data_IF_619099043552
#
_entry.id   IF_619099043552
#
_cell.length_a   1.000
_cell.length_b   1.000
_cell.length_c   1.000
_cell.angle_alpha   90.00
_cell.angle_beta   90.00
_cell.angle_gamma   90.00
#
_symmetry.space_group_name_H-M   'P 1'
#
loop_
_entity.id
_entity.type
_entity.pdbx_description
1 polymer ?
#
# COMPACT_ATOMS: atom_id res chain seq x y z
N UNK A 1 15.03 -28.58 15.60
CA UNK A 1 14.00 -29.01 14.83
C UNK A 1 14.03 -29.15 13.33
N UNK A 2 13.68 -30.16 12.26
CA UNK A 2 13.97 -30.10 11.14
C UNK A 2 12.38 -29.21 10.67
N UNK A 3 12.92 -28.61 9.55
CA UNK A 3 12.10 -27.81 9.27
C UNK A 3 11.48 -28.11 7.63
N UNK A 4 10.78 -28.53 6.93
CA UNK A 4 10.57 -28.27 5.22
C UNK A 4 10.12 -26.94 4.69
N UNK A 5 10.83 -26.32 3.65
CA UNK A 5 10.64 -25.43 3.36
C UNK A 5 8.73 -25.75 2.51
N UNK A 6 7.82 -25.43 2.80
CA UNK A 6 6.34 -25.40 2.27
C UNK A 6 6.36 -24.09 1.03
N UNK A 7 6.90 -23.44 0.60
CA UNK A 7 6.34 -22.02 0.32
C UNK A 7 6.04 -21.09 0.66
N UNK A 8 5.86 -19.90 0.24
CA UNK A 8 4.92 -18.74 1.28
C UNK A 8 3.47 -18.97 0.29
N UNK A 9 2.40 -19.00 1.59
CA UNK A 9 1.12 -18.98 1.00
C UNK A 9 0.63 -18.03 0.28
N UNK A 10 1.50 -16.39 -0.07
CA UNK A 10 1.03 -15.67 -1.08
C UNK A 10 1.26 -16.40 -2.39
N UNK A 11 1.81 -17.12 -2.84
CA UNK A 11 2.74 -17.59 -3.86
C UNK A 11 1.42 -18.58 -4.76
N UNK A 12 0.08 -19.18 -3.45
CA UNK A 12 -1.26 -19.61 -4.06
C UNK A 12 -2.24 -18.81 -4.55
N UNK A 13 -2.23 -17.91 -4.35
CA UNK A 13 -3.30 -16.36 -4.34
C UNK A 13 -3.38 -15.98 -5.67
N UNK A 14 -3.37 -16.94 -6.59
CA UNK A 14 -3.95 -16.52 -7.88
C UNK A 14 -5.18 -15.59 -8.27
N UNK A 15 -5.26 -14.65 -8.72
CA UNK A 15 -6.06 -13.33 -8.91
C UNK A 15 -6.27 -13.96 -10.22
N UNK A 16 -7.90 -14.36 -10.75
CA UNK A 16 -8.33 -14.51 -12.13
C UNK A 16 -7.62 -13.08 -12.81
N UNK A 17 -7.04 -13.61 -14.22
CA UNK A 17 -7.24 -12.51 -15.39
C UNK A 17 -8.47 -11.22 -15.35
N UNK A 18 -9.27 -12.32 -15.24
CA UNK A 18 -10.72 -11.31 -15.34
C UNK A 18 -11.14 -10.57 -14.09
N UNK A 19 -10.42 -10.83 -13.11
CA UNK A 19 -10.77 -10.21 -11.66
C UNK A 19 -10.59 -8.32 -12.00
N UNK A 20 -9.58 -7.71 -12.47
CA UNK A 20 -9.21 -6.78 -13.26
C UNK A 20 -10.73 -6.13 -13.69
N UNK A 21 -10.71 -6.47 -14.75
CA UNK A 21 -11.47 -5.81 -15.33
C UNK A 21 -13.58 -5.99 -14.98
N UNK A 22 -13.71 -7.01 -14.27
CA UNK A 22 -15.00 -7.14 -13.57
C UNK A 22 -14.78 -6.02 -12.47
N UNK A 23 -13.43 -5.88 -11.54
CA UNK A 23 -13.43 -4.86 -9.80
C UNK A 23 -13.92 -3.49 -10.69
N UNK A 24 -13.07 -3.25 -11.70
CA UNK A 24 -13.64 -1.73 -12.70
C UNK A 24 -15.10 -1.36 -13.73
N UNK A 25 -15.22 -2.50 -13.60
CA UNK A 25 -16.97 -2.40 -14.17
C UNK A 25 -17.94 -2.71 -12.97
N UNK A 26 -17.67 -2.87 -11.54
CA UNK A 26 -18.67 -3.48 -10.93
C UNK A 26 -18.65 -1.98 -9.68
N UNK A 27 -17.40 -1.15 -9.88
CA UNK A 27 -17.05 -0.08 -9.42
C UNK A 27 -17.33 1.53 -9.98
N UNK A 28 -17.94 0.69 -11.53
CA UNK A 28 -17.75 2.34 -11.92
C UNK A 28 -16.88 2.80 -12.24
N UNK A 29 -15.51 2.39 -12.22
CA UNK A 29 -14.35 3.15 -12.60
C UNK A 29 -14.06 2.60 -14.01
N UNK A 30 -14.10 4.25 -14.84
CA UNK A 30 -13.69 3.87 -15.95
C UNK A 30 -12.48 3.08 -16.70
N UNK A 31 -11.99 3.18 -17.93
CA UNK A 31 -11.10 2.36 -18.18
C UNK A 31 -9.98 3.55 -18.58
N UNK A 32 -9.48 4.31 -18.77
CA UNK A 32 -8.73 5.38 -19.08
C UNK A 32 -8.23 5.71 -17.76
N UNK A 33 -8.99 5.56 -16.19
CA UNK A 33 -8.35 5.50 -15.22
C UNK A 33 -7.36 4.78 -14.72
N UNK A 34 -6.10 5.33 -14.01
CA UNK A 34 -5.42 4.70 -13.34
C UNK A 34 -4.99 4.19 -11.89
N UNK A 35 -5.44 2.69 -11.72
CA UNK A 35 -5.55 2.72 -10.18
C UNK A 35 -4.46 2.63 -9.40
N UNK A 36 -4.32 3.85 -8.13
CA UNK A 36 -3.27 3.59 -6.93
C UNK A 36 -4.13 2.92 -5.86
N UNK A 37 -3.34 2.24 -5.46
CA UNK A 37 -3.36 1.57 -4.14
C UNK A 37 -3.30 2.47 -2.93
N UNK A 38 -3.95 2.69 -2.10
CA UNK A 38 -3.57 2.89 -0.49
C UNK A 38 -4.14 1.59 0.31
N UNK A 39 -2.49 1.23 1.01
CA UNK A 39 -2.35 0.40 1.75
C UNK A 39 -1.95 1.10 3.04
N UNK A 40 -2.42 1.27 4.07
CA UNK A 40 -2.01 1.99 5.55
C UNK A 40 -1.21 0.62 6.47
N UNK A 41 -2.17 -0.31 6.08
CA UNK A 41 -1.62 -1.48 7.16
C UNK A 41 -3.13 -2.03 7.47
N UNK A 42 -2.92 -2.90 8.68
CA UNK A 42 -3.63 -3.82 8.77
C UNK A 42 -4.16 -3.77 10.46
N UNK A 43 -3.05 -2.92 10.72
CA UNK A 43 -2.99 -2.76 12.67
C UNK A 43 -3.71 -1.11 12.62
N UNK A 44 -4.18 -0.63 13.87
CA UNK A 44 -5.10 0.42 14.37
C UNK A 44 -3.86 1.39 13.88
N UNK A 45 -2.24 0.66 15.05
CA UNK A 45 -1.18 2.20 14.81
C UNK A 45 -0.80 2.24 13.90
N UNK A 46 -0.89 1.60 12.72
CA UNK A 46 0.44 1.12 11.29
C UNK A 46 -1.24 2.40 10.59
N UNK A 47 -2.29 2.36 10.31
CA UNK A 47 -3.36 2.82 9.83
C UNK A 47 -3.51 4.53 10.58
N UNK A 48 -3.47 4.77 12.01
CA UNK A 48 -3.38 6.06 12.24
C UNK A 48 -1.79 7.30 11.84
N UNK A 49 -1.15 6.48 11.56
CA UNK A 49 -0.21 7.04 10.98
C UNK A 49 0.34 7.13 9.84
N UNK A 50 0.14 6.20 9.18
CA UNK A 50 -0.03 6.15 7.52
C UNK A 50 -0.67 6.97 6.52
N UNK A 51 -1.99 6.31 7.15
CA UNK A 51 -3.03 6.71 6.46
C UNK A 51 -3.13 7.92 6.14
N UNK A 52 -3.21 9.06 6.98
CA UNK A 52 -3.07 10.84 6.91
C UNK A 52 -1.92 11.16 5.69
N UNK A 53 -0.58 10.78 5.93
CA UNK A 53 0.71 10.76 5.05
C UNK A 53 0.01 10.31 3.51
N UNK A 54 -0.33 9.11 3.61
CA UNK A 54 -1.00 9.05 2.35
C UNK A 54 -2.21 9.57 2.03
N UNK A 55 -3.07 10.01 2.41
CA UNK A 55 -4.60 10.44 1.54
C UNK A 55 -3.71 12.13 1.20
N UNK A 56 -2.95 12.71 1.56
CA UNK A 56 -2.10 14.49 1.54
C UNK A 56 -1.21 13.96 0.36
N UNK A 57 -0.66 12.67 0.36
CA UNK A 57 0.17 12.31 -0.99
C UNK A 57 -1.05 11.85 -2.25
N UNK A 58 -2.03 11.52 -1.94
CA UNK A 58 -3.18 11.72 -2.91
C UNK A 58 -3.37 12.68 -3.25
N UNK A 59 -4.12 14.18 -2.35
CA UNK A 59 -4.29 15.04 -2.98
C UNK A 59 -3.20 15.45 -4.17
N UNK A 60 -1.89 15.28 -3.20
CA UNK A 60 -0.66 16.16 -4.38
C UNK A 60 -0.67 15.22 -6.06
N UNK A 61 -0.70 14.11 -6.04
CA UNK A 61 -1.24 13.47 -6.91
C UNK A 61 -1.98 13.89 -7.81
N UNK A 62 -2.82 13.64 -7.16
CA UNK A 62 -4.37 14.57 -8.35
C UNK A 62 -4.23 15.95 -8.94
N UNK A 63 -3.77 16.62 -8.62
CA UNK A 63 -3.38 18.11 -8.74
C UNK A 63 -2.10 17.84 -10.33
N UNK A 64 -1.81 16.73 -10.32
CA UNK A 64 -0.77 16.41 -11.17
C UNK A 64 -1.53 15.49 -12.51
N UNK A 65 -2.36 14.59 -12.21
CA UNK A 65 -2.86 13.54 -12.81
C UNK A 65 -4.33 13.44 -12.96
N UNK A 66 -5.31 14.37 -13.57
CA UNK A 66 -6.26 13.95 -13.23
C UNK A 66 -7.10 12.19 -13.83
N UNK A 67 -6.42 11.28 -14.40
CA UNK A 67 -6.70 10.14 -14.80
C UNK A 67 -6.28 9.05 -13.61
N UNK A 68 -6.27 9.42 -12.04
CA UNK A 68 -5.93 9.07 -11.31
C UNK A 68 -7.38 8.04 -10.58
N UNK A 69 -7.25 7.54 -10.03
CA UNK A 69 -8.49 6.78 -9.33
C UNK A 69 -8.17 6.26 -8.03
N UNK A 70 -8.20 6.82 -7.12
CA UNK A 70 -7.25 6.08 -5.28
C UNK A 70 -8.46 5.11 -5.17
N UNK A 71 -7.88 3.90 -4.66
CA UNK A 71 -8.45 2.71 -3.91
C UNK A 71 -7.77 2.42 -3.03
N UNK A 72 -9.11 2.14 -1.79
CA UNK A 72 -8.10 1.66 -0.29
C UNK A 72 -9.18 0.00 -0.04
N UNK A 73 -8.20 -0.85 -0.03
CA UNK A 73 -8.29 -1.80 0.58
C UNK A 73 -8.26 -2.05 1.59
N UNK A 74 -9.56 -2.59 2.45
CA UNK A 74 -9.17 -2.23 4.11
C UNK A 74 -9.89 -3.69 4.34
N UNK A 75 -9.59 -4.08 6.08
CA UNK A 75 -9.80 -4.95 6.81
C UNK A 75 -10.49 -4.96 7.71
N UNK A 76 -11.67 -5.87 8.02
CA UNK A 76 -12.83 -5.62 8.90
C UNK A 76 -11.85 -4.95 10.21
N UNK A 77 -11.12 -5.22 10.50
CA UNK A 77 -10.50 -4.60 12.28
C UNK A 77 -10.37 -3.28 12.07
N UNK A 78 -10.00 -2.66 10.70
CA UNK A 78 -9.62 -1.63 10.88
C UNK A 78 -10.53 -0.54 9.71
N UNK A 79 -11.96 -1.26 9.39
CA UNK A 79 -12.70 -0.12 8.45
C UNK A 79 -13.32 0.88 9.18
N UNK A 80 -13.97 0.61 9.89
CA UNK A 80 -14.32 1.96 11.23
C UNK A 80 -13.57 2.82 11.12
N UNK A 81 -12.39 3.13 11.62
CA UNK A 81 -11.38 3.76 11.27
C UNK A 81 -10.48 4.20 10.74
N UNK A 82 -10.92 3.53 9.02
CA UNK A 82 -10.15 4.18 8.09
C UNK A 82 -11.45 4.81 7.51
N UNK A 83 -12.63 4.92 7.15
CA UNK A 83 -13.79 5.08 6.91
C UNK A 83 -14.12 6.76 7.97
N UNK A 84 -14.03 6.25 9.10
CA UNK A 84 -13.64 8.13 9.65
C UNK A 84 -12.35 8.90 9.12
N UNK A 85 -11.84 8.43 9.09
CA UNK A 85 -10.26 8.99 8.96
C UNK A 85 -10.02 9.95 7.33
N UNK A 86 -10.98 8.32 6.44
CA UNK A 86 -10.94 9.42 5.04
C UNK A 86 -11.87 10.29 5.30
N UNK A 87 -13.13 10.47 5.79
CA UNK A 87 -13.85 11.38 5.79
C UNK A 87 -13.57 13.04 6.63
N UNK A 88 -12.80 12.73 8.04
CA UNK A 88 -12.34 13.83 8.75
C UNK A 88 -11.38 14.28 7.37
N UNK A 89 -10.35 13.77 6.97
CA UNK A 89 -9.63 14.34 6.35
C UNK A 89 -10.14 14.70 4.20
N UNK A 90 -11.35 15.07 4.54
CA UNK A 90 -12.37 15.44 3.15
C UNK A 90 -11.84 14.62 2.26
N UNK A 91 -11.70 13.15 1.87
CA UNK A 91 -11.09 12.71 0.39
C UNK A 91 -12.06 11.55 0.55
N UNK A 92 -13.13 11.82 0.42
CA UNK A 92 -14.26 11.04 -0.35
C UNK A 92 -14.35 10.75 -1.74
N UNK A 93 -13.39 11.07 -2.43
CA UNK A 93 -13.40 10.57 -3.69
C UNK A 93 -12.13 9.16 -3.70
N UNK A 94 -11.55 9.19 -2.61
CA UNK A 94 -10.75 7.69 -2.23
C UNK A 94 -12.09 7.00 -2.29
N UNK A 95 -11.81 6.04 -2.97
CA UNK A 95 -12.84 4.38 -2.62
C UNK A 95 -12.20 3.51 -2.07
N UNK A 96 -13.70 3.24 -0.74
CA UNK A 96 -12.98 2.35 0.12
C UNK A 96 -13.78 0.85 -0.09
N UNK A 97 -12.69 -0.42 -0.10
CA UNK A 97 -12.73 -1.36 -0.66
C UNK A 97 -12.87 -2.48 0.62
N UNK A 98 -13.71 -3.57 1.50
CA UNK A 98 -13.83 -4.37 2.20
C UNK A 98 -13.50 -5.89 2.03
N UNK A 99 -14.83 -6.02 0.89
CA UNK A 99 -15.02 -7.52 0.47
C UNK A 99 -13.92 -7.86 -0.07
N UNK A 100 -13.45 -9.51 0.11
CA UNK A 100 -12.18 -10.53 0.04
C UNK A 100 -12.21 -10.72 -1.92
N UNK A 101 -13.15 -9.95 -2.25
CA UNK A 101 -13.03 -10.21 -4.20
C UNK A 101 -12.75 -9.13 -4.49
N UNK A 102 -13.58 -7.71 -3.97
CA UNK A 102 -13.05 -6.72 -4.29
C UNK A 102 -11.76 -5.87 -4.01
N UNK A 103 -10.83 -6.37 -2.65
CA UNK A 103 -9.93 -6.30 -2.46
C UNK A 103 -8.74 -6.69 -3.65
N UNK A 104 -9.12 -8.38 -4.15
CA UNK A 104 -8.13 -9.44 -4.95
C UNK A 104 -8.55 -7.99 -6.45
N UNK A 105 -9.56 -7.90 -6.51
CA UNK A 105 -9.93 -7.42 -8.20
C UNK A 105 -8.91 -5.76 -7.94
N UNK A 106 -9.39 -4.99 -6.84
CA UNK A 106 -8.55 -3.78 -6.78
C UNK A 106 -7.29 -3.89 -7.00
N UNK A 107 -6.45 -5.26 -6.31
CA UNK A 107 -5.27 -4.91 -6.60
C UNK A 107 -4.56 -5.76 -7.64
N UNK A 108 -5.82 -6.67 -8.78
CA UNK A 108 -5.12 -7.12 -10.14
C UNK A 108 -5.45 -6.01 -10.87
N UNK A 109 -6.39 -4.54 -10.47
CA UNK A 109 -6.42 -3.46 -11.48
C UNK A 109 -5.84 -2.71 -11.25
N UNK A 110 -4.31 -2.18 -10.36
CA UNK A 110 -3.48 -1.11 -9.46
C UNK A 110 -2.77 -1.08 -10.86
N UNK A 111 -2.26 -0.32 -11.02
CA UNK A 111 -1.08 0.45 -11.71
C UNK A 111 -0.24 0.80 -10.66
N UNK A 112 -0.30 1.26 -9.97
CA UNK A 112 0.70 1.69 -8.72
C UNK A 112 0.28 1.25 -6.87
N UNK A 113 1.15 1.28 -5.92
CA UNK A 113 0.57 1.38 -4.48
C UNK A 113 1.71 2.09 -4.22
N UNK A 114 0.93 2.63 -2.56
CA UNK A 114 1.49 3.37 -1.59
C UNK A 114 1.53 1.99 -0.40
N UNK A 115 2.13 1.48 0.21
CA UNK A 115 2.01 0.37 1.02
C UNK A 115 3.03 0.56 2.61
N UNK A 116 2.27 0.29 3.53
CA UNK A 116 3.03 0.08 5.27
C UNK A 116 3.91 -1.10 4.71
N UNK A 117 4.75 -1.28 5.49
CA UNK A 117 5.69 -2.18 5.52
C UNK A 117 5.00 -3.42 5.75
N UNK A 118 5.29 -4.52 5.66
CA UNK A 118 4.76 -6.30 5.48
C UNK A 118 4.56 -6.91 4.66
N UNK A 119 4.25 -7.67 4.44
CA UNK A 119 3.91 -9.37 3.55
C UNK A 119 3.29 -8.48 2.59
N UNK A 120 2.37 -7.37 3.04
CA UNK A 120 1.70 -7.08 1.54
C UNK A 120 2.68 -6.03 0.09
N UNK A 121 3.77 -5.85 0.58
CA UNK A 121 5.23 -5.69 0.22
C UNK A 121 5.46 -6.53 -1.11
N UNK A 122 5.14 -8.09 -0.67
CA UNK A 122 6.34 -9.05 -0.79
C UNK A 122 4.70 -9.38 -2.08
N UNK A 123 3.47 -9.39 -1.43
CA UNK A 123 2.37 -9.71 -2.55
C UNK A 123 2.48 -8.49 -3.67
N UNK A 124 2.51 -7.49 -3.54
CA UNK A 124 2.41 -6.38 -4.70
C UNK A 124 3.74 -6.72 -5.55
N UNK A 125 4.95 -7.55 -5.12
CA UNK A 125 5.77 -7.79 -6.18
C UNK A 125 6.03 -8.85 -6.84
N UNK A 126 5.35 -9.78 -6.33
CA UNK A 126 5.00 -11.03 -6.63
C UNK A 126 3.83 -10.56 -8.29
N UNK A 127 2.55 -9.95 -7.91
CA UNK A 127 1.65 -9.35 -8.63
C UNK A 127 2.46 -8.34 -9.95
N UNK A 128 3.60 -7.85 -9.58
CA UNK A 128 4.65 -6.72 -10.29
C UNK A 128 3.82 -5.96 -10.66
N UNK A 129 3.61 -5.00 -9.31
CA UNK A 129 2.65 -3.95 -9.30
C UNK A 129 3.75 -2.87 -8.62
N UNK A 130 3.93 -1.98 -9.62
CA UNK A 130 5.02 -0.81 -8.63
C UNK A 130 4.57 -0.14 -7.71
N UNK A 131 4.93 0.06 -6.65
CA UNK A 131 4.80 0.26 -5.24
C UNK A 131 6.21 0.66 -4.49
N UNK A 132 6.16 1.62 -3.31
CA UNK A 132 6.71 2.17 -2.14
C UNK A 132 6.08 1.81 -1.25
N UNK A 133 7.06 1.76 -0.04
CA UNK A 133 7.12 1.48 0.92
C UNK A 133 7.30 2.34 1.81
N UNK A 134 6.36 2.69 2.69
CA UNK A 134 6.32 3.56 3.93
C UNK A 134 6.13 2.87 5.72
N UNK A 135 6.82 3.15 6.16
CA UNK A 135 7.24 3.11 8.23
C UNK A 135 7.48 3.74 8.26
N UNK A 136 6.13 3.94 9.77
CA UNK A 136 6.20 4.99 10.75
C UNK A 136 5.85 4.38 11.55
N UNK A 137 6.65 4.46 13.05
CA UNK A 137 6.70 4.06 14.72
C UNK A 137 6.72 4.93 15.14
N UNK A 138 6.77 5.35 16.40
CA UNK A 138 6.52 6.10 17.42
C UNK A 138 7.95 6.64 18.10
N UNK A 139 7.95 8.02 17.86
CA UNK A 139 9.54 8.50 17.93
C UNK A 139 10.61 7.88 19.03
N UNK A 140 10.34 7.35 20.35
CA UNK A 140 10.98 6.33 21.52
C UNK A 140 11.32 4.95 20.45
N UNK A 141 10.35 4.13 19.64
CA UNK A 141 10.52 2.86 19.02
C UNK A 141 11.47 3.29 18.20
N UNK A 142 11.69 4.33 17.23
CA UNK A 142 12.49 4.31 16.15
C UNK A 142 14.03 4.85 16.89
N UNK A 143 13.74 5.80 17.38
CA UNK A 143 15.52 5.55 18.17
C UNK A 143 15.77 4.72 18.82
N UNK A 144 15.27 3.79 19.60
CA UNK A 144 15.56 2.71 19.71
C UNK A 144 16.17 1.77 19.09
N UNK A 145 15.42 1.50 18.11
CA UNK A 145 15.61 0.36 16.71
C UNK A 145 16.70 1.08 16.23
N UNK A 146 16.93 2.09 15.76
CA UNK A 146 18.40 2.95 15.32
C UNK A 146 19.69 2.44 16.45
N UNK A 147 19.45 2.45 17.59
CA UNK A 147 20.72 2.21 18.40
C UNK A 147 21.05 0.45 18.11
N UNK A 148 19.66 -0.37 18.54
CA UNK A 148 19.67 -1.47 18.68
C UNK A 148 19.73 -2.25 17.65
N UNK A 149 19.34 -2.03 16.30
CA UNK A 149 19.62 -2.81 14.67
C UNK A 149 20.03 -2.36 14.19
N UNK A 150 21.54 -2.38 13.33
CA UNK A 150 21.56 -2.40 12.16
C UNK A 150 20.68 -2.97 11.12
N UNK A 151 19.51 -3.00 10.61
CA UNK A 151 18.79 -3.61 9.58
C UNK A 151 19.02 -2.41 8.93
N UNK A 152 19.09 -3.07 7.05
CA UNK A 152 19.49 -2.01 5.58
C UNK A 152 18.15 -2.03 5.37
N UNK A 153 17.27 -2.61 5.28
CA UNK A 153 15.89 -2.97 4.62
C UNK A 153 14.57 -3.06 5.91
N UNK A 154 13.56 -2.77 5.85
CA UNK A 154 12.28 -3.59 6.57
C UNK A 154 11.06 -3.91 5.63
N UNK A 155 12.10 -4.06 4.11
CA UNK A 155 11.09 -4.48 3.21
C UNK A 155 11.54 -6.53 2.80
N UNK A 156 10.49 -6.77 2.58
CA UNK A 156 11.00 -8.59 2.37
C UNK A 156 11.46 -8.10 0.78
N UNK A 157 10.96 -7.91 -0.19
CA UNK A 157 11.64 -7.91 -1.18
C UNK A 157 12.79 -7.28 -1.47
N UNK A 158 13.23 -6.27 -0.70
CA UNK A 158 14.56 -5.74 -0.73
C UNK A 158 15.55 -6.78 -0.03
N UNK A 159 15.02 -7.20 0.95
CA UNK A 159 15.81 -7.83 2.10
C UNK A 159 15.84 -9.33 0.78
N UNK A 160 15.39 -10.22 0.38
CA UNK A 160 15.40 -10.93 -0.32
C UNK A 160 16.32 -10.94 -1.50
N UNK A 161 16.28 -9.84 -2.12
CA UNK A 161 17.23 -9.78 -3.34
C UNK A 161 18.40 -9.26 -2.88
N UNK A 162 18.70 -8.38 -1.41
CA UNK A 162 19.66 -8.15 -1.19
C UNK A 162 20.18 -6.90 -2.19
N UNK A 163 18.64 -6.29 -2.39
CA UNK A 163 18.95 -4.87 -3.08
C UNK A 163 17.66 -3.92 -2.66
N UNK A 164 18.02 -2.46 -3.30
CA UNK A 164 17.09 -1.86 -3.04
C UNK A 164 16.19 -1.06 -4.27
N UNK A 165 15.10 -2.50 -4.16
CA UNK A 165 14.25 -2.35 -5.61
C UNK A 165 13.53 -1.86 -5.67
N UNK A 166 12.99 -1.72 -4.45
CA UNK A 166 11.18 -1.05 -3.84
C UNK A 166 11.48 0.49 -3.18
N UNK A 167 11.29 1.39 -3.09
CA UNK A 167 11.74 2.43 -2.20
C UNK A 167 11.05 2.57 -0.89
N UNK A 168 11.46 2.51 0.13
CA UNK A 168 11.29 3.08 1.24
C UNK A 168 11.28 4.10 1.68
N UNK A 169 10.24 4.59 2.74
CA UNK A 169 10.29 5.89 2.79
C UNK A 169 10.05 6.08 4.37
N UNK A 170 11.04 5.87 5.45
CA UNK A 170 11.32 5.49 6.76
C UNK A 170 11.06 7.12 7.57
N UNK A 171 10.04 6.89 8.63
CA UNK A 171 10.10 7.68 9.88
C UNK A 171 9.96 9.28 9.23
N UNK A 172 10.86 9.95 9.23
CA UNK A 172 10.98 11.70 8.62
C UNK A 172 11.02 11.76 7.32
N UNK A 173 11.94 10.17 6.44
CA UNK A 173 11.49 10.36 5.31
C UNK A 173 9.73 9.97 4.76
N UNK A 174 9.07 9.56 5.56
CA UNK A 174 7.63 9.30 5.48
C UNK A 174 6.91 10.53 5.35
N UNK A 175 6.96 11.65 4.61
CA UNK A 175 6.22 12.94 4.06
C UNK A 175 5.14 12.14 2.74
N UNK A 176 4.53 13.34 2.38
CA UNK A 176 3.31 13.18 1.86
C UNK A 176 3.96 13.87 0.30
N UNK A 177 4.86 14.54 0.37
CA UNK A 177 5.72 14.80 -0.77
C UNK A 177 6.55 13.97 -1.64
N UNK A 178 7.32 13.48 -0.53
CA UNK A 178 8.21 12.40 -0.66
C UNK A 178 7.17 10.65 -1.43
N UNK A 179 6.25 10.67 -0.74
CA UNK A 179 5.56 9.41 -0.89
C UNK A 179 5.19 9.70 -2.44
N UNK A 180 4.21 10.80 -2.35
CA UNK A 180 4.04 11.32 -4.02
C UNK A 180 4.64 11.42 -4.77
N UNK A 181 6.00 11.80 -4.85
CA UNK A 181 7.16 11.87 -5.66
C UNK A 181 7.55 10.85 -5.86
N UNK A 182 8.05 9.55 -5.10
CA UNK A 182 8.39 8.35 -5.86
C UNK A 182 7.30 7.43 -6.15
N UNK A 183 6.03 7.37 -5.89
CA UNK A 183 4.55 6.82 -6.46
C UNK A 183 4.78 7.63 -8.36
N UNK A 184 4.94 9.20 -7.96
CA UNK A 184 4.85 9.90 -9.58
C UNK A 184 5.88 9.23 -10.36
N UNK A 185 6.83 8.00 -9.96
CA UNK A 185 7.87 7.78 -10.70
C UNK A 185 7.09 6.04 -11.52
N UNK A 186 6.07 5.96 -11.57
CA UNK A 186 5.53 4.84 -11.81
C UNK A 186 4.24 4.83 -12.80
N UNK A 187 3.82 6.38 -12.51
CA UNK A 187 2.89 6.79 -13.23
C UNK A 187 3.22 7.65 -14.70
#
# INVERSE_FOLDING_TARGET
LPSDFVGHPVIENTVPETAAEEFCRKSGISPDKRIVLILPGSRHNEVSRLLPVFLEAAALLRQKYADLQFVLPTVKTVEQQVRRMVAENGADDVMIVAGREERNGARAAASAAMAASGTVSLELAIMKIPHIIAYKVAPLTAWLARHLLKIRSVNLPNILMNDSIVPELLQEACTPENVAGEVAKFL
#
